data_IF_900546937953
#
_entry.id   IF_900546937953
#
_cell.length_a   1.000
_cell.length_b   1.000
_cell.length_c   1.000
_cell.angle_alpha   90.00
_cell.angle_beta   90.00
_cell.angle_gamma   90.00
#
_symmetry.space_group_name_H-M   'P 1'
#
loop_
_entity.id
_entity.type
_entity.pdbx_description
1 polymer ?
#
# COMPACT_ATOMS: atom_id res chain seq x y z
N UNK A 1 26.45 24.59 -1.18
CA UNK A 1 26.07 25.32 -2.45
C UNK A 1 24.30 25.63 -1.99
N UNK A 2 24.01 26.48 -1.31
CA UNK A 2 23.21 26.99 -0.31
C UNK A 2 22.85 28.66 -0.63
N UNK A 3 22.89 29.36 -2.06
CA UNK A 3 22.52 30.57 -2.57
C UNK A 3 22.18 30.24 -3.92
N UNK A 4 20.89 30.19 -4.39
CA UNK A 4 20.62 30.55 -5.70
C UNK A 4 18.97 30.56 -5.87
N UNK A 5 17.69 30.71 -4.79
CA UNK A 5 16.57 30.88 -4.35
C UNK A 5 15.71 31.81 -3.84
N UNK A 6 16.64 32.78 -4.40
CA UNK A 6 16.15 34.54 -4.56
C UNK A 6 15.37 35.33 -5.11
N UNK A 7 15.44 34.95 -6.28
CA UNK A 7 15.10 35.56 -7.71
C UNK A 7 14.27 35.03 -8.48
N UNK A 8 13.12 35.32 -8.49
CA UNK A 8 12.19 35.43 -9.19
C UNK A 8 10.60 34.43 -8.28
N UNK A 9 9.40 35.31 -7.37
CA UNK A 9 8.53 34.10 -7.03
C UNK A 9 7.37 33.68 -8.21
N UNK A 10 7.27 33.88 -9.71
CA UNK A 10 7.06 33.41 -10.79
C UNK A 10 7.60 32.34 -11.68
N UNK A 11 8.84 31.73 -10.91
CA UNK A 11 9.44 31.04 -12.02
C UNK A 11 8.99 29.29 -10.71
N UNK A 12 8.54 28.75 -12.23
CA UNK A 12 7.72 27.26 -12.22
C UNK A 12 9.07 26.09 -11.55
N UNK A 13 8.51 25.72 -10.49
CA UNK A 13 9.40 24.85 -9.41
C UNK A 13 8.81 23.62 -9.96
N UNK A 14 9.70 22.40 -9.73
CA UNK A 14 9.75 20.89 -9.77
C UNK A 14 9.39 20.63 -8.88
N UNK A 15 9.34 18.89 -8.49
CA UNK A 15 8.76 18.18 -7.50
C UNK A 15 9.46 18.91 -6.17
N UNK A 16 10.75 18.42 -6.92
CA UNK A 16 11.91 18.43 -5.50
C UNK A 16 11.95 19.42 -5.13
N UNK A 17 12.47 20.31 -5.56
CA UNK A 17 12.00 21.69 -5.38
C UNK A 17 11.26 22.20 -4.32
N UNK A 18 10.29 22.02 -4.49
CA UNK A 18 8.46 22.11 -3.73
C UNK A 18 8.59 21.81 -2.67
N UNK A 19 8.76 20.05 -2.54
CA UNK A 19 9.40 19.44 -1.29
C UNK A 19 10.01 19.61 -0.24
N UNK A 20 10.95 20.25 -1.06
CA UNK A 20 12.40 20.61 -0.09
C UNK A 20 11.86 21.73 0.55
N UNK A 21 10.89 22.94 -0.01
CA UNK A 21 10.92 24.00 0.64
C UNK A 21 9.79 23.51 2.10
N UNK A 22 8.81 23.12 1.29
CA UNK A 22 8.22 22.21 2.91
C UNK A 22 9.06 22.24 4.25
N UNK A 23 10.40 21.46 3.84
CA UNK A 23 11.21 20.76 4.74
C UNK A 23 10.77 19.59 5.69
N UNK A 24 11.18 19.10 6.73
CA UNK A 24 10.97 18.12 7.62
C UNK A 24 10.39 18.48 8.84
N UNK A 25 9.24 18.00 9.03
CA UNK A 25 8.56 18.13 10.19
C UNK A 25 7.37 17.03 10.65
N UNK A 26 6.43 17.94 11.37
CA UNK A 26 5.63 17.20 12.05
C UNK A 26 4.77 16.58 11.39
N UNK A 27 4.57 17.04 10.21
CA UNK A 27 3.63 16.37 9.40
C UNK A 27 4.45 15.09 8.50
N UNK A 28 5.65 14.99 8.19
CA UNK A 28 6.65 13.81 7.77
C UNK A 28 6.70 12.73 8.97
N UNK A 29 6.62 13.15 10.42
CA UNK A 29 6.81 12.55 11.49
C UNK A 29 4.99 11.79 10.99
N UNK A 30 3.65 12.15 11.33
CA UNK A 30 2.67 11.62 11.15
C UNK A 30 2.53 10.80 9.89
N UNK A 31 2.94 10.72 8.79
CA UNK A 31 2.83 10.38 7.86
C UNK A 31 3.07 9.07 8.26
N UNK A 32 4.64 9.13 8.39
CA UNK A 32 5.46 7.56 8.79
C UNK A 32 4.71 6.48 9.80
N UNK A 33 4.44 7.74 11.15
CA UNK A 33 3.07 6.71 12.07
C UNK A 33 2.08 6.28 11.24
N UNK A 34 1.36 7.02 10.59
CA UNK A 34 0.18 6.41 9.71
C UNK A 34 0.81 5.08 9.22
N UNK A 35 1.51 5.08 8.65
CA UNK A 35 2.06 3.96 7.49
C UNK A 35 2.51 2.71 8.09
N UNK A 36 2.86 2.49 9.95
CA UNK A 36 3.47 1.67 10.42
C UNK A 36 2.06 0.14 10.33
N UNK A 37 0.86 0.73 10.69
CA UNK A 37 -0.10 -0.02 10.52
C UNK A 37 -0.24 -1.15 9.30
N UNK A 38 -0.28 -0.50 8.16
CA UNK A 38 -0.02 -0.79 6.79
C UNK A 38 1.25 -1.90 6.86
N UNK A 39 2.23 -1.21 7.57
CA UNK A 39 3.50 -1.91 6.92
C UNK A 39 3.45 -3.64 7.98
N UNK A 40 2.75 -3.62 9.13
CA UNK A 40 2.64 -4.53 10.20
C UNK A 40 1.35 -5.47 9.47
N UNK A 41 0.62 -4.83 8.74
CA UNK A 41 -0.89 -5.54 8.23
C UNK A 41 -0.03 -6.38 7.26
N UNK A 42 0.57 -6.23 6.26
CA UNK A 42 1.30 -7.15 5.41
C UNK A 42 2.21 -8.48 5.39
N UNK A 43 2.73 -8.08 6.99
CA UNK A 43 3.72 -9.20 7.53
C UNK A 43 2.41 -10.09 8.48
N UNK A 44 1.57 -9.60 8.65
CA UNK A 44 0.09 -10.31 9.69
C UNK A 44 -0.13 -11.13 8.75
N UNK A 45 -0.67 -10.76 7.61
CA UNK A 45 -1.53 -11.62 6.18
C UNK A 45 -0.03 -12.76 5.87
N UNK A 46 1.06 -12.35 5.39
CA UNK A 46 2.09 -13.57 5.54
C UNK A 46 2.21 -14.33 6.55
N UNK A 47 2.47 -14.18 7.53
CA UNK A 47 2.96 -15.09 8.34
C UNK A 47 1.65 -15.45 9.64
N UNK A 48 0.63 -14.77 9.51
CA UNK A 48 0.22 -15.72 10.70
C UNK A 48 -0.61 -16.67 10.61
N UNK A 49 -1.04 -17.40 9.87
CA UNK A 49 -1.32 -18.79 9.24
C UNK A 49 -0.29 -19.33 9.70
N UNK A 50 0.94 -19.77 9.57
CA UNK A 50 1.91 -20.28 10.60
C UNK A 50 2.11 -20.57 11.77
N UNK A 51 1.63 -19.64 12.51
CA UNK A 51 1.28 -19.77 14.04
C UNK A 51 -0.21 -20.34 14.37
N UNK A 52 -1.31 -20.37 13.00
CA UNK A 52 -2.46 -20.58 13.50
C UNK A 52 -2.72 -22.27 13.45
N UNK A 53 -1.72 -22.51 12.33
CA UNK A 53 -1.97 -24.03 12.30
C UNK A 53 -2.00 -25.23 13.32
N UNK A 54 -1.07 -24.93 14.39
CA UNK A 54 -0.61 -26.16 15.12
C UNK A 54 -1.89 -26.12 16.08
N UNK A 55 -2.64 -25.29 16.22
CA UNK A 55 -3.81 -25.08 16.98
C UNK A 55 -5.33 -25.13 16.39
N UNK A 56 -5.18 -24.87 14.68
CA UNK A 56 -6.40 -25.60 14.15
C UNK A 56 -6.43 -26.78 13.09
N UNK A 57 -5.02 -27.14 13.13
CA UNK A 57 -5.27 -28.64 12.89
C UNK A 57 -6.56 -29.64 12.89
N UNK A 58 -6.35 -30.11 14.79
CA UNK A 58 -7.51 -31.37 15.06
C UNK A 58 -8.67 -30.11 14.95
N UNK A 59 -9.19 -29.08 14.72
CA UNK A 59 -10.51 -28.52 15.23
C UNK A 59 -10.80 -28.48 13.32
N UNK A 60 -10.18 -27.87 12.82
CA UNK A 60 -10.04 -28.33 10.66
C UNK A 60 -10.07 -29.52 10.38
N UNK A 61 -9.52 -30.69 11.09
CA UNK A 61 -8.86 -31.47 10.78
C UNK A 61 -8.21 -31.38 9.08
N UNK A 62 -6.94 -30.86 9.59
CA UNK A 62 -6.28 -30.18 8.11
C UNK A 62 -5.14 -31.73 7.96
N UNK A 63 -5.41 -32.25 7.11
CA UNK A 63 -4.01 -32.86 6.03
C UNK A 63 -2.86 -32.11 6.11
N UNK A 64 -1.59 -32.79 5.74
CA UNK A 64 -0.36 -32.15 5.46
C UNK A 64 -0.56 -31.27 3.80
N UNK A 65 -1.30 -31.65 3.05
CA UNK A 65 -1.65 -31.29 1.96
C UNK A 65 -2.58 -29.91 2.50
N UNK A 66 -3.31 -29.95 3.02
CA UNK A 66 -4.25 -28.57 2.96
C UNK A 66 -3.33 -27.73 3.77
N UNK A 67 -2.64 -27.97 4.61
CA UNK A 67 -1.70 -27.05 5.36
C UNK A 67 -0.99 -26.30 4.59
N UNK A 68 -0.32 -27.27 3.67
CA UNK A 68 1.03 -26.16 2.54
C UNK A 68 -0.52 -25.68 1.50
N UNK A 69 -1.26 -26.03 0.70
CA UNK A 69 -2.61 -25.36 0.39
C UNK A 69 -2.64 -24.10 0.48
N UNK A 70 -2.92 -23.70 2.32
CA UNK A 70 -3.68 -22.77 2.88
C UNK A 70 -2.85 -21.80 2.64
N UNK A 71 -0.98 -22.18 2.60
CA UNK A 71 0.08 -21.25 2.48
C UNK A 71 -0.05 -20.49 1.11
N UNK A 72 0.30 -21.44 0.35
CA UNK A 72 -0.01 -21.41 -1.34
C UNK A 72 -0.81 -20.78 -1.74
N UNK A 73 -2.05 -20.88 -1.40
CA UNK A 73 -3.39 -19.86 -1.90
C UNK A 73 -3.20 -18.52 -1.57
N UNK A 74 -2.57 -18.48 -0.27
CA UNK A 74 -2.08 -16.81 0.34
C UNK A 74 -1.28 -15.88 -0.86
N UNK A 75 -0.16 -16.56 -0.93
CA UNK A 75 0.49 -16.35 -1.82
C UNK A 75 0.49 -16.11 -3.43
N UNK A 76 -0.20 -16.75 -3.39
CA UNK A 76 -0.53 -17.12 -5.03
C UNK A 76 -1.84 -15.71 -5.35
N UNK A 77 -2.89 -15.20 -4.30
CA UNK A 77 -3.24 -14.30 -4.35
C UNK A 77 -2.46 -12.99 -4.45
N UNK A 78 -1.37 -12.70 -3.45
CA UNK A 78 -0.58 -11.97 -3.30
C UNK A 78 0.29 -11.45 -5.31
N UNK A 79 0.77 -12.83 -5.65
CA UNK A 79 1.39 -12.65 -7.05
C UNK A 79 0.32 -12.65 -7.73
N UNK A 80 -0.98 -12.56 -7.77
CA UNK A 80 -1.68 -12.52 -9.20
C UNK A 80 -2.01 -10.89 -8.62
N UNK A 81 -2.27 -10.33 -7.99
CA UNK A 81 -3.07 -9.14 -7.41
C UNK A 81 -1.53 -8.08 -8.26
N UNK A 82 -0.41 -8.81 -8.32
CA UNK A 82 0.66 -7.42 -8.26
C UNK A 82 0.34 -6.35 -9.67
N UNK A 83 0.26 -6.97 -10.14
CA UNK A 83 -0.15 -6.41 -11.87
C UNK A 83 -1.47 -5.17 -11.75
N UNK A 84 -2.74 -5.45 -11.59
CA UNK A 84 -3.73 -4.95 -11.55
C UNK A 84 -3.40 -3.89 -10.63
N UNK A 85 -2.93 -4.16 -8.79
CA UNK A 85 -2.46 -2.93 -8.05
C UNK A 85 -1.51 -2.29 -8.73
N UNK A 86 -0.62 -2.03 -9.16
CA UNK A 86 0.77 -1.46 -9.74
C UNK A 86 -0.75 -0.63 -10.52
N UNK A 87 -1.61 -0.85 -12.01
CA UNK A 87 -2.56 -0.13 -12.66
C UNK A 87 -3.53 0.46 -11.61
N UNK A 88 -4.09 0.02 -10.64
CA UNK A 88 -4.87 0.71 -9.82
C UNK A 88 -3.91 2.05 -9.13
N UNK A 89 -2.93 2.20 -8.87
CA UNK A 89 -2.26 2.74 -7.90
C UNK A 89 -1.58 4.12 -8.91
N UNK A 90 -1.49 3.62 -9.61
CA UNK A 90 -1.29 4.85 -11.12
C UNK A 90 -2.32 5.51 -11.40
N UNK A 91 -3.68 4.97 -11.41
CA UNK A 91 -5.13 5.58 -12.63
C UNK A 91 -5.99 6.35 -10.96
N UNK A 92 -6.12 5.32 -9.98
CA UNK A 92 -6.74 6.48 -9.03
C UNK A 92 -6.48 7.28 -8.01
N UNK A 93 -4.68 6.81 -7.60
CA UNK A 93 -4.12 7.50 -6.78
C UNK A 93 -3.75 6.65 -5.22
N UNK A 94 -2.74 7.22 -4.60
CA UNK A 94 -1.99 6.41 -3.54
C UNK A 94 -3.23 6.27 -2.54
N UNK A 95 -3.86 7.36 -1.79
CA UNK A 95 -5.05 7.77 -0.66
C UNK A 95 -6.18 6.48 -1.13
N UNK A 96 -6.83 6.76 -2.27
CA UNK A 96 -8.02 5.96 -2.18
C UNK A 96 -7.73 4.12 -1.90
N UNK A 97 -6.45 3.77 -2.62
CA UNK A 97 -5.57 2.75 -2.49
C UNK A 97 -5.55 2.08 -1.07
N UNK A 98 -4.69 2.74 -0.39
CA UNK A 98 -4.33 2.99 1.00
C UNK A 98 -5.73 2.26 1.83
N UNK A 99 -6.81 3.46 1.71
CA UNK A 99 -7.99 3.48 2.69
C UNK A 99 -8.28 2.28 2.12
N UNK A 100 -9.27 1.59 1.21
CA UNK A 100 -9.62 1.14 0.38
C UNK A 100 -9.40 -0.43 0.69
N UNK A 101 -7.89 -0.58 0.34
CA UNK A 101 -6.96 -1.82 0.63
C UNK A 101 -7.01 -2.12 1.74
N UNK A 102 -6.48 -1.55 3.31
CA UNK A 102 -6.96 -1.26 4.38
C UNK A 102 -8.24 -1.60 5.05
N UNK A 103 -9.33 -1.02 4.84
CA UNK A 103 -10.69 -1.82 5.11
C UNK A 103 -11.15 -3.24 4.72
N UNK A 104 -10.64 -3.68 3.35
CA UNK A 104 -11.07 -4.62 2.51
C UNK A 104 -9.98 -5.74 3.33
N UNK A 105 -8.99 -5.53 3.01
CA UNK A 105 -7.85 -6.27 3.47
C UNK A 105 -8.45 -6.45 5.49
N UNK A 106 -8.55 -5.84 6.36
CA UNK A 106 -9.55 -5.97 7.85
C UNK A 106 -10.65 -6.64 7.29
N UNK A 107 -11.30 -6.04 6.98
CA UNK A 107 -12.86 -7.73 6.48
C UNK A 107 -12.18 -8.71 6.09
N UNK A 108 -11.57 -9.04 4.72
CA UNK A 108 -11.09 -10.52 4.67
C UNK A 108 -10.45 -11.12 5.65
N UNK A 109 -9.27 -10.61 6.63
CA UNK A 109 -9.04 -11.34 7.41
C UNK A 109 -9.66 -11.56 8.88
N UNK A 110 -10.86 -10.97 8.95
CA UNK A 110 -11.98 -11.03 9.76
C UNK A 110 -12.97 -12.16 9.52
N UNK A 111 -13.14 -12.24 8.14
CA UNK A 111 -14.14 -13.04 7.60
C UNK A 111 -13.05 -14.38 7.58
N UNK A 112 -12.23 -14.38 7.47
CA UNK A 112 -11.10 -15.57 7.82
C UNK A 112 -11.27 -16.01 9.10
N UNK A 113 -11.28 -14.98 9.91
CA UNK A 113 -11.83 -15.61 11.52
C UNK A 113 -12.63 -16.09 12.02
N UNK A 114 -13.90 -15.70 11.25
CA UNK A 114 -14.89 -16.24 10.97
C UNK A 114 -15.60 -17.63 10.61
N UNK A 115 -14.49 -18.15 10.03
CA UNK A 115 -14.76 -19.08 8.83
C UNK A 115 -14.54 -20.64 10.06
N UNK A 116 -14.86 -21.58 9.59
CA UNK A 116 -15.58 -23.02 10.06
C UNK A 116 -15.33 -24.12 9.56
N UNK A 117 -14.80 -24.17 7.98
CA UNK A 117 -14.51 -24.55 7.42
C UNK A 117 -12.86 -24.85 6.77
N UNK A 118 -12.46 -25.51 6.03
CA UNK A 118 -11.13 -25.43 5.48
C UNK A 118 -10.89 -24.52 4.10
N UNK A 119 -11.95 -25.29 3.57
CA UNK A 119 -12.66 -24.64 2.11
C UNK A 119 -13.02 -22.65 2.18
N UNK A 120 -13.31 -22.63 3.33
CA UNK A 120 -13.50 -21.10 3.37
C UNK A 120 -12.54 -20.47 4.18
N UNK A 121 -11.79 -20.93 4.91
CA UNK A 121 -10.77 -20.05 5.60
C UNK A 121 -9.72 -19.94 3.99
N UNK A 122 -9.71 -20.98 3.45
CA UNK A 122 -8.79 -21.51 2.00
C UNK A 122 -9.37 -19.72 1.04
N UNK A 123 -10.81 -19.36 0.81
CA UNK A 123 -10.95 -18.68 -0.24
C UNK A 123 -10.76 -17.08 0.78
N UNK A 124 -11.26 -16.95 2.16
CA UNK A 124 -11.04 -15.85 2.60
C UNK A 124 -9.13 -15.39 2.21
N UNK A 125 -8.42 -16.50 2.36
CA UNK A 125 -6.92 -15.79 2.63
C UNK A 125 -6.10 -15.71 1.40
N UNK A 126 -7.12 -16.73 0.09
CA UNK A 126 -6.60 -16.19 -1.09
C UNK A 126 -7.21 -14.49 -1.84
N UNK A 127 -8.07 -14.22 -0.96
CA UNK A 127 -8.90 -12.42 -1.06
C UNK A 127 -7.61 -11.71 -0.21
N UNK A 128 -7.55 -12.63 0.60
CA UNK A 128 -6.40 -11.37 1.91
C UNK A 128 -5.27 -11.14 1.22
N UNK A 129 -4.27 -12.08 0.66
CA UNK A 129 -3.33 -12.24 -0.04
C UNK A 129 -3.50 -11.15 -1.50
N UNK A 130 -4.62 -11.86 -1.88
CA UNK A 130 -4.93 -11.06 -3.15
C UNK A 130 -5.19 -9.14 -2.91
N UNK A 131 -5.09 -8.96 -1.46
CA UNK A 131 -5.67 -7.51 -1.38
C UNK A 131 -4.38 -6.68 -0.78
N UNK A 132 -3.80 -7.34 0.33
CA UNK A 132 -2.67 -7.10 0.93
C UNK A 132 -1.32 -6.37 -0.07
N UNK A 133 -1.08 -6.78 -1.15
CA UNK A 133 -0.33 -6.82 -1.86
C UNK A 133 -0.51 -5.31 -2.16
N UNK A 134 -1.35 -4.58 -2.43
CA UNK A 134 -1.88 -3.53 -3.40
C UNK A 134 -1.21 -2.02 -2.43
N UNK A 135 -2.24 -2.31 -0.61
CA UNK A 135 -1.49 -1.59 -0.16
C UNK A 135 -0.47 -1.14 0.64
N UNK A 136 0.54 -2.47 0.49
CA UNK A 136 2.57 -2.53 0.57
C UNK A 136 2.92 -1.82 -0.37
N UNK A 137 2.76 -2.08 -1.82
CA UNK A 137 3.20 -1.17 -2.51
C UNK A 137 3.05 0.09 -2.87
N UNK A 138 1.72 0.11 -2.16
CA UNK A 138 1.27 1.73 -2.34
C UNK A 138 1.99 2.65 -1.28
N UNK A 139 2.42 1.76 0.14
CA UNK A 139 2.56 2.95 0.95
C UNK A 139 4.17 2.99 1.16
N UNK A 140 4.79 2.03 0.40
CA UNK A 140 6.47 2.71 0.13
C UNK A 140 6.23 3.59 -0.53
N UNK A 141 5.77 3.30 -1.57
CA UNK A 141 5.66 4.61 -2.79
C UNK A 141 4.89 6.25 -2.41
N UNK A 142 4.10 5.98 -1.36
CA UNK A 142 3.35 7.05 -1.09
C UNK A 142 4.57 8.14 0.19
N UNK A 143 5.26 6.80 0.77
CA UNK A 143 6.19 7.64 1.56
C UNK A 143 7.38 8.02 0.99
N UNK A 144 7.74 7.30 -0.02
CA UNK A 144 8.85 7.88 -0.82
C UNK A 144 8.30 9.54 -1.32
N UNK A 145 6.85 9.45 -2.21
CA UNK A 145 6.50 10.38 -2.38
C UNK A 145 5.86 11.90 -1.35
N UNK A 146 5.78 11.71 -0.56
CA UNK A 146 6.08 13.02 0.63
C UNK A 146 7.12 13.23 1.10
N UNK A 147 8.79 12.68 0.96
CA UNK A 147 10.05 13.06 1.40
C UNK A 147 10.87 13.33 0.02
N UNK A 148 11.63 14.87 0.19
CA UNK A 148 12.48 14.89 -0.84
C UNK A 148 13.98 13.93 -1.05
N UNK A 149 14.99 14.44 -1.86
CA UNK A 149 15.91 13.13 -1.93
C UNK A 149 16.31 13.04 -0.71
N UNK A 150 16.78 13.95 -0.14
CA UNK A 150 17.61 14.26 1.35
C UNK A 150 17.33 12.85 1.90
N UNK A 151 15.88 12.69 2.62
CA UNK A 151 15.35 12.03 3.14
C UNK A 151 15.03 10.46 3.07
N UNK A 152 14.53 10.19 1.91
CA UNK A 152 14.42 9.44 1.06
C UNK A 152 15.19 7.63 1.88
N UNK A 153 16.50 7.93 1.44
CA UNK A 153 16.98 6.64 1.74
C UNK A 153 16.55 6.03 3.53
N UNK A 154 16.37 7.38 4.43
CA UNK A 154 16.11 7.19 5.98
C UNK A 154 14.73 6.52 6.07
N UNK A 155 13.67 6.89 5.09
CA UNK A 155 12.54 6.41 5.23
C UNK A 155 12.31 4.97 4.82
N UNK A 156 13.38 4.45 3.86
CA UNK A 156 13.43 3.36 3.07
C UNK A 156 13.98 2.54 4.41
N UNK A 157 14.95 3.03 4.67
CA UNK A 157 15.55 2.12 6.10
C UNK A 157 14.19 1.90 7.36
N UNK A 158 13.51 3.24 7.51
CA UNK A 158 12.38 2.82 8.70
C UNK A 158 11.07 2.32 8.42
N UNK A 159 11.02 2.26 6.70
CA UNK A 159 10.24 1.08 6.50
C UNK A 159 10.21 -0.39 7.08
N UNK A 160 11.84 -0.70 6.57
CA UNK A 160 12.55 -1.80 6.92
C UNK A 160 12.04 -2.44 8.44
N UNK A 161 12.74 -1.20 9.33
CA UNK A 161 12.36 -0.75 10.44
C UNK A 161 10.76 -1.62 11.17
N UNK A 162 10.10 -0.87 10.29
CA UNK A 162 8.43 -1.25 10.94
C UNK A 162 8.05 -2.98 10.55
N UNK A 163 8.19 -3.59 9.20
CA UNK A 163 8.39 -4.52 8.80
C UNK A 163 8.80 -5.31 9.75
N UNK A 164 10.78 -5.72 10.53
CA UNK A 164 11.05 -6.43 10.90
C UNK A 164 10.25 -6.60 12.66
N UNK A 165 10.16 -5.23 13.02
CA UNK A 165 8.96 -5.40 14.44
C UNK A 165 7.93 -5.87 14.27
N UNK A 166 6.93 -5.67 13.11
CA UNK A 166 6.07 -6.53 12.53
C UNK A 166 6.47 -7.80 12.60
N UNK A 167 7.31 -8.69 12.47
CA UNK A 167 7.76 -9.91 12.25
C UNK A 167 7.95 -10.39 13.88
N UNK A 168 8.61 -9.59 14.91
CA UNK A 168 8.51 -10.00 16.15
C UNK A 168 7.21 -9.60 17.19
N UNK A 169 6.35 -8.35 16.86
CA UNK A 169 5.04 -8.47 17.59
C UNK A 169 4.35 -9.83 17.37
N UNK A 170 3.90 -9.92 15.94
CA UNK A 170 3.14 -11.44 15.27
C UNK A 170 3.31 -12.10 16.24
N UNK A 171 4.67 -12.48 16.31
CA UNK A 171 5.11 -14.37 17.40
C UNK A 171 5.02 -13.98 18.81
N UNK A 172 4.90 -13.30 19.26
CA UNK A 172 4.60 -12.41 20.56
C UNK A 172 3.20 -12.65 21.05
N UNK A 173 2.37 -11.87 19.97
CA UNK A 173 1.15 -11.97 20.16
C UNK A 173 0.18 -13.39 20.22
N UNK A 174 1.03 -14.08 19.17
CA UNK A 174 0.70 -16.15 19.47
C UNK A 174 1.03 -16.22 20.25
N UNK A 175 2.01 -16.18 20.97
CA UNK A 175 3.00 -17.03 22.18
C UNK A 175 1.72 -16.26 23.89
N UNK A 176 1.31 -14.96 23.37
CA UNK A 176 0.30 -14.46 24.41
C UNK A 176 -0.93 -15.10 24.65
N UNK A 177 -1.56 -15.33 23.15
CA UNK A 177 -2.91 -15.02 22.50
C UNK A 177 -3.31 -16.80 23.20
N UNK A 178 -2.30 -17.65 21.79
CA UNK A 178 -2.91 -18.89 21.51
C UNK A 178 -2.79 -20.19 22.92
N UNK A 179 -2.20 -19.58 24.16
CA UNK A 179 -2.09 -20.59 24.75
C UNK A 179 -3.53 -20.64 26.03
N UNK A 180 -4.19 -19.49 25.23
CA UNK A 180 -5.35 -19.21 26.43
C UNK A 180 -6.60 -19.48 25.70
N UNK A 181 -7.23 -20.71 26.30
CA UNK A 181 -8.02 -21.68 26.04
C UNK A 181 -9.59 -20.41 26.00
N UNK A 182 -9.71 -19.91 24.89
CA UNK A 182 -10.77 -19.25 24.06
C UNK A 182 -11.86 -20.28 23.88
N UNK A 183 -13.06 -20.24 24.05
CA UNK A 183 -13.73 -21.23 23.29
C UNK A 183 -15.40 -20.86 23.76
N UNK A 184 -15.46 -19.69 23.14
CA UNK A 184 -17.33 -18.93 23.23
C UNK A 184 -18.07 -19.70 22.17
N UNK A 185 -19.57 -19.70 22.56
CA UNK A 185 -20.58 -20.39 20.97
C UNK A 185 -20.69 -19.10 21.19
N UNK A 186 -21.21 -18.47 19.81
CA UNK A 186 -22.46 -17.14 19.34
C UNK A 186 -23.29 -18.14 18.77
N UNK A 187 -24.21 -18.59 18.94
CA UNK A 187 -25.38 -18.83 18.28
C UNK A 187 -24.85 -20.30 17.63
N UNK A 188 -24.98 -20.46 16.64
CA UNK A 188 -24.43 -21.74 15.83
C UNK A 188 -22.59 -21.92 15.54
N UNK A 189 -22.31 -20.70 15.75
CA UNK A 189 -20.73 -20.80 15.79
C UNK A 189 -19.87 -21.12 16.90
N UNK A 190 -18.84 -22.14 16.40
CA UNK A 190 -18.03 -21.95 17.37
C UNK A 190 -16.59 -21.22 17.30
N UNK A 191 -16.39 -20.29 18.31
CA UNK A 191 -15.41 -19.44 17.97
C UNK A 191 -13.97 -19.96 19.07
N UNK A 192 -13.09 -20.13 18.55
CA UNK A 192 -11.51 -20.78 19.26
C UNK A 192 -10.45 -20.10 19.28
N UNK A 193 -9.60 -20.04 20.00
CA UNK A 193 -8.27 -19.02 19.98
C UNK A 193 -7.59 -18.50 18.83
N UNK A 194 -7.72 -19.51 17.91
CA UNK A 194 -6.84 -19.36 16.45
C UNK A 194 -7.73 -18.14 16.11
N UNK A 195 -9.29 -18.56 15.68
CA UNK A 195 -9.84 -17.40 15.74
C UNK A 195 -10.18 -16.23 16.18
N UNK A 196 -9.54 -16.10 17.60
CA UNK A 196 -9.66 -15.00 18.19
C UNK A 196 -8.48 -13.85 17.46
N UNK A 197 -7.06 -15.02 17.55
CA UNK A 197 -6.10 -14.21 17.15
C UNK A 197 -6.14 -13.83 15.83
N UNK A 198 -6.70 -14.27 14.67
CA UNK A 198 -7.13 -13.75 13.15
C UNK A 198 -7.72 -12.61 13.55
N UNK A 199 -8.59 -12.56 14.25
CA UNK A 199 -9.58 -11.36 14.43
C UNK A 199 -8.43 -10.15 15.28
N UNK A 200 -7.60 -10.95 16.05
CA UNK A 200 -6.61 -9.28 16.46
C UNK A 200 -5.84 -9.08 15.12
N UNK A 201 -5.18 -10.26 14.77
CA UNK A 201 -4.75 -9.82 13.64
C UNK A 201 -5.13 -8.82 12.44
N UNK A 202 -6.47 -8.64 11.86
CA UNK A 202 -6.55 -7.81 11.00
C UNK A 202 -6.89 -6.05 11.48
N UNK A 203 -6.67 -5.64 13.22
CA UNK A 203 -6.39 -5.19 13.86
C UNK A 203 -5.40 -3.64 13.23
N UNK A 204 -4.16 -4.16 12.50
CA UNK A 204 -3.44 -3.02 11.99
C UNK A 204 -3.79 -2.67 10.72
N UNK A 205 -4.40 -3.73 10.00
CA UNK A 205 -5.09 -3.50 8.63
C UNK A 205 -6.30 -2.35 8.63
N UNK A 206 -6.86 -2.71 9.71
CA UNK A 206 -8.74 -2.04 9.53
C UNK A 206 -7.93 -0.37 10.36
N UNK A 207 -6.71 -0.52 11.27
CA UNK A 207 -6.49 0.85 11.57
C UNK A 207 -5.21 1.40 10.55
N UNK A 208 -5.13 1.43 9.83
CA UNK A 208 -4.54 1.81 8.51
C UNK A 208 -4.98 2.30 7.69
N UNK A 209 -7.09 1.27 7.41
CA UNK A 209 -7.47 1.84 6.81
C UNK A 209 -7.89 3.41 7.01
N UNK A 210 -8.26 3.50 8.41
CA UNK A 210 -8.65 4.36 9.48
C UNK A 210 -7.65 5.82 8.88
N UNK A 211 -6.73 5.32 9.00
CA UNK A 211 -5.50 6.45 9.75
C UNK A 211 -5.15 7.57 7.89
N UNK A 212 -5.30 6.46 7.14
CA UNK A 212 -5.20 7.17 5.59
C UNK A 212 -6.06 8.11 5.38
N UNK A 213 -7.18 7.87 5.90
CA UNK A 213 -8.73 8.89 5.56
C UNK A 213 -8.41 10.32 5.89
N UNK A 214 -7.49 10.65 7.18
CA UNK A 214 -6.94 11.80 7.19
C UNK A 214 -5.79 12.73 6.73
N UNK A 215 -5.22 11.61 5.73
CA UNK A 215 -3.67 11.93 4.92
C UNK A 215 -4.15 12.44 3.78
N UNK A 216 -3.82 13.71 2.81
CA UNK A 216 -3.61 13.99 1.84
C UNK A 216 -3.23 13.16 0.83
N UNK A 217 -3.58 13.41 -0.93
CA UNK A 217 -3.43 12.49 -1.80
C UNK A 217 -1.60 13.08 -1.79
N UNK A 218 -0.99 12.19 -2.81
CA UNK A 218 0.59 12.48 -2.81
C UNK A 218 0.41 13.98 -3.81
N UNK A 219 1.65 14.52 -3.31
CA UNK A 219 1.86 16.20 -4.11
C UNK A 219 2.21 15.28 -5.58
N UNK A 220 3.13 14.30 -5.58
CA UNK A 220 3.65 13.96 -6.89
C UNK A 220 2.66 12.93 -8.08
N UNK A 221 1.97 12.48 -7.08
CA UNK A 221 0.95 11.89 -7.85
C UNK A 221 -0.30 12.67 -8.46
N UNK A 222 -0.37 13.89 -7.97
CA UNK A 222 -1.63 15.22 -8.77
C UNK A 222 -1.07 15.81 -9.28
N UNK A 223 0.43 16.13 -9.46
CA UNK A 223 1.24 16.60 -10.28
C UNK A 223 1.32 15.88 -11.59
N UNK A 224 2.08 14.67 -11.15
CA UNK A 224 1.46 13.18 -12.56
C UNK A 224 0.28 13.21 -13.22
N UNK A 225 -0.95 13.68 -13.03
CA UNK A 225 -2.19 13.74 -13.24
C UNK A 225 -2.92 15.21 -14.02
N UNK A 226 -1.71 15.99 -14.02
CA UNK A 226 -2.10 17.71 -14.50
C UNK A 226 -2.74 18.31 -13.33
N UNK A 227 -3.01 18.00 -12.26
CA UNK A 227 -4.05 18.39 -11.03
C UNK A 227 -2.97 19.13 -9.94
N UNK A 228 -2.39 20.50 -10.67
CA UNK A 228 -1.60 21.33 -10.33
C UNK A 228 -2.05 22.59 -8.45
N UNK A 229 -3.06 22.10 -8.90
CA UNK A 229 -4.35 23.21 -7.88
C UNK A 229 -4.21 22.61 -6.81
N UNK A 230 -4.23 21.02 -6.66
CA UNK A 230 -4.58 20.46 -5.99
C UNK A 230 -3.32 19.73 -5.01
N UNK A 231 -2.12 19.66 -6.02
CA UNK A 231 -1.14 19.22 -6.25
C UNK A 231 -0.27 20.58 -4.79
N UNK A 232 -0.73 21.95 -4.98
CA UNK A 232 -0.83 22.80 -4.23
C UNK A 232 -0.61 22.94 -3.06
N UNK A 233 -2.20 22.74 -3.12
CA UNK A 233 -2.96 22.57 -1.51
C UNK A 233 -2.10 21.55 -0.60
N UNK A 234 -1.78 20.39 -1.20
CA UNK A 234 -0.93 19.49 -1.03
C UNK A 234 0.36 20.21 -0.09
N UNK A 235 1.07 20.43 -0.82
CA UNK A 235 2.08 21.14 -0.44
C UNK A 235 2.12 22.53 0.73
N UNK A 236 0.99 23.00 0.32
CA UNK A 236 0.74 24.14 1.46
C UNK A 236 0.61 23.76 2.70
N UNK A 237 -0.44 22.42 2.82
CA UNK A 237 -0.66 21.72 3.99
C UNK A 237 0.92 21.28 4.89
N UNK A 238 1.29 20.88 3.91
CA UNK A 238 2.54 20.05 4.47
C UNK A 238 3.48 21.31 5.16
N UNK A 239 3.84 22.11 4.18
CA UNK A 239 4.77 23.56 4.86
C UNK A 239 3.84 24.21 6.10
N UNK A 240 2.48 24.18 6.15
CA UNK A 240 2.03 24.85 6.81
C UNK A 240 2.07 23.96 8.55
N UNK A 241 2.04 22.40 8.50
CA UNK A 241 2.56 21.71 9.37
C UNK A 241 3.86 21.56 10.06
N UNK A 242 4.64 21.63 8.73
CA UNK A 242 6.30 21.32 9.23
C UNK A 242 7.01 22.52 9.58
N UNK A 243 6.42 23.88 9.05
CA UNK A 243 6.95 25.10 9.71
C UNK A 243 5.92 25.63 10.51
N UNK A 244 5.30 25.30 10.88
CA UNK A 244 4.28 26.15 12.02
C UNK A 244 3.98 27.53 11.15
N UNK A 245 3.71 27.89 9.86
CA UNK A 245 3.35 28.90 9.27
C UNK A 245 2.41 28.50 8.58
N UNK A 246 1.73 30.58 8.00
CA UNK A 246 0.85 30.41 7.07
C UNK A 246 0.65 29.26 5.79
N UNK A 247 -0.24 28.63 5.25
CA UNK A 247 -0.35 28.10 3.67
C UNK A 247 -0.05 29.54 2.82
N UNK A 248 -0.20 30.26 3.05
CA UNK A 248 0.27 31.44 2.24
C UNK A 248 1.71 31.99 1.76
N UNK A 249 2.25 32.05 3.15
CA UNK A 249 3.52 32.04 3.50
C UNK A 249 4.09 31.16 2.11
N UNK A 250 3.86 29.66 1.91
CA UNK A 250 4.43 29.27 1.35
C UNK A 250 4.76 29.90 -0.29
N UNK A 251 6.40 29.73 -0.05
CA UNK A 251 7.04 30.40 -1.45
C UNK A 251 6.77 30.06 -2.94
N UNK A 252 6.47 28.55 -3.13
CA UNK A 252 6.31 28.35 -4.83
C UNK A 252 4.67 28.33 -4.89
N UNK A 253 4.52 29.06 -5.98
CA UNK A 253 3.35 29.15 -6.61
C UNK A 253 2.68 28.77 -8.01
N UNK A 254 3.53 28.37 -8.49
CA UNK A 254 3.59 27.65 -10.00
C UNK A 254 4.50 26.43 -9.79
N UNK A 255 3.86 25.13 -10.35
CA UNK A 255 4.27 24.09 -10.10
C UNK A 255 4.42 23.60 -11.72
N UNK A 256 5.62 22.21 -11.88
CA UNK A 256 6.30 22.31 -13.45
C UNK A 256 6.50 20.66 -12.99
N UNK A 257 5.81 19.92 -14.06
CA UNK A 257 6.64 18.61 -13.94
C UNK A 257 7.32 18.54 -15.61
N UNK A 258 8.38 18.01 -15.75
CA UNK A 258 9.69 17.58 -16.43
C UNK A 258 9.23 16.32 -17.37
N UNK A 259 8.32 15.59 -16.99
CA UNK A 259 7.47 14.42 -17.70
C UNK A 259 6.61 15.32 -18.37
N UNK A 260 6.19 15.11 -19.79
CA UNK A 260 5.22 15.68 -20.65
C UNK A 260 3.95 15.13 -19.73
N UNK A 261 3.33 16.17 -20.04
CA UNK A 261 2.00 16.47 -19.39
C UNK A 261 0.94 15.27 -19.79
N UNK A 262 0.32 14.30 -18.84
CA UNK A 262 -0.62 13.13 -19.26
C UNK A 262 -1.87 13.74 -19.45
N UNK A 263 -1.77 15.37 -19.66
CA UNK A 263 -3.31 16.06 -20.23
C UNK A 263 -4.13 15.30 -21.68
N UNK A 264 -4.61 14.23 -21.47
CA UNK A 264 -5.26 13.21 -22.24
C UNK A 264 -6.57 13.59 -21.21
N UNK A 265 -6.67 13.84 -20.24
CA UNK A 265 -8.15 14.03 -19.32
C UNK A 265 -9.15 15.55 -19.89
N UNK A 266 -9.07 16.22 -20.98
CA UNK A 266 -9.90 17.11 -21.76
C UNK A 266 -10.46 16.56 -23.12
N UNK A 267 -11.54 15.53 -23.28
CA UNK A 267 -12.23 15.64 -24.23
C UNK A 267 -12.61 16.82 -24.85
N UNK A 268 -12.67 17.36 -25.89
CA UNK A 268 -12.66 18.40 -26.81
C UNK A 268 -14.20 19.43 -26.76
N UNK A 269 -14.90 18.63 -25.87
CA UNK A 269 -16.00 18.76 -25.66
C UNK A 269 -16.40 19.33 -24.08
N UNK A 270 -15.98 19.20 -23.00
CA UNK A 270 -16.20 19.37 -22.03
C UNK A 270 -16.75 18.41 -21.33
N UNK A 271 -17.56 17.42 -21.30
CA UNK A 271 -18.65 16.85 -21.08
C UNK A 271 -17.92 16.10 -19.74
N UNK A 272 -18.97 15.49 -18.29
CA UNK A 272 -18.58 14.34 -17.88
C UNK A 272 -18.67 12.63 -18.40
N UNK A 273 -17.40 12.20 -18.50
CA UNK A 273 -17.41 11.07 -19.35
C UNK A 273 -18.02 9.69 -18.66
N UNK A 274 -18.80 9.28 -19.54
CA UNK A 274 -19.86 8.16 -19.04
C UNK A 274 -18.78 7.05 -18.50
N UNK A 275 -19.73 6.10 -17.46
CA UNK A 275 -19.22 5.06 -16.92
C UNK A 275 -18.94 4.22 -17.64
N UNK A 276 -18.70 4.09 -19.03
CA UNK A 276 -18.65 2.90 -20.16
C UNK A 276 -17.43 3.58 -20.68
N UNK A 277 -17.15 4.96 -20.86
CA UNK A 277 -16.08 5.50 -21.57
C UNK A 277 -14.66 5.46 -20.48
N UNK A 278 -14.94 5.70 -19.34
CA UNK A 278 -13.95 5.63 -18.07
C UNK A 278 -13.33 4.26 -18.13
N UNK A 279 -14.35 3.03 -18.15
CA UNK A 279 -13.92 1.76 -18.19
C UNK A 279 -13.17 1.02 -19.38
N UNK A 280 -13.22 1.74 -20.26
CA UNK A 280 -12.97 1.23 -22.02
C UNK A 280 -11.53 2.16 -22.05
N UNK A 281 -11.50 3.67 -21.25
CA UNK A 281 -10.16 3.74 -20.77
C UNK A 281 -8.96 3.08 -20.45
N UNK A 282 -9.78 2.77 -18.81
CA UNK A 282 -8.99 1.91 -18.34
C UNK A 282 -9.00 1.18 -19.16
N UNK A 283 -9.31 -0.07 -19.24
CA UNK A 283 -8.95 -1.23 -20.28
C UNK A 283 -7.94 -0.84 -20.91
N UNK A 284 -8.39 0.28 -22.16
CA UNK A 284 -6.85 0.55 -22.83
C UNK A 284 -5.47 0.63 -22.17
N UNK A 285 -5.39 1.49 -21.36
CA UNK A 285 -4.17 2.05 -20.54
C UNK A 285 -4.14 0.34 -20.07
N UNK A 286 -4.59 -0.35 -19.31
CA UNK A 286 -4.30 -1.42 -18.79
C UNK A 286 -3.78 -2.19 -20.11
N UNK A 287 -4.08 -2.74 -21.62
CA UNK A 287 -3.66 -3.03 -22.64
C UNK A 287 -2.22 -2.93 -22.69
N UNK A 288 -1.79 -1.33 -22.92
CA UNK A 288 -1.03 -0.34 -22.81
C UNK A 288 0.17 -1.08 -22.06
N UNK A 289 0.64 -0.82 -21.04
CA UNK A 289 0.55 -1.41 -19.75
C UNK A 289 1.68 -2.72 -19.89
N UNK A 290 0.37 -3.73 -20.41
CA UNK A 290 0.74 -4.98 -20.61
C UNK A 290 1.94 -4.85 -22.04
N UNK A 291 1.43 -3.79 -23.18
CA UNK A 291 2.53 -3.81 -24.13
C UNK A 291 4.29 -2.84 -23.65
N UNK A 292 3.85 -1.95 -22.59
CA UNK A 292 5.07 -1.66 -22.16
C UNK A 292 5.74 -2.80 -21.51
N UNK A 293 5.67 -4.10 -20.48
CA UNK A 293 5.97 -5.34 -20.25
C UNK A 293 6.44 -6.00 -21.07
N UNK A 294 5.80 -6.13 -22.82
CA UNK A 294 6.29 -7.05 -23.81
C UNK A 294 8.09 -6.98 -24.36
N UNK A 295 8.31 -5.79 -23.87
CA UNK A 295 10.08 -5.86 -23.98
C UNK A 295 10.64 -6.32 -23.18
N UNK A 296 10.28 -6.61 -21.69
CA UNK A 296 11.16 -7.10 -20.81
C UNK A 296 11.08 -8.80 -21.31
N UNK A 297 9.97 -9.40 -21.80
CA UNK A 297 10.38 -10.68 -22.25
C UNK A 297 10.76 -10.55 -23.93
N UNK A 298 11.55 -9.67 -24.48
CA UNK A 298 12.36 -9.75 -25.28
C UNK A 298 13.80 -10.17 -25.41
N UNK A 299 13.98 -10.72 -26.12
CA UNK A 299 15.77 -10.82 -26.15
C UNK A 299 16.39 -9.25 -26.45
N UNK A 300 17.57 -8.69 -25.98
CA UNK A 300 18.05 -9.59 -24.91
C UNK A 300 17.97 -9.07 -23.55
N UNK A 301 16.89 -8.63 -23.13
CA UNK A 301 15.65 -7.89 -21.50
C UNK A 301 15.78 -9.43 -20.81
N UNK A 302 15.37 -10.72 -21.45
CA UNK A 302 14.84 -11.08 -20.63
C UNK A 302 16.04 -12.45 -20.14
N UNK A 303 16.87 -12.36 -20.17
CA UNK A 303 18.51 -13.49 -19.45
C UNK A 303 18.43 -11.87 -18.27
N UNK A 304 18.28 -10.66 -18.39
CA UNK A 304 18.76 -10.03 -16.96
C UNK A 304 17.60 -9.81 -16.62
N UNK A 305 16.12 -9.82 -16.88
CA UNK A 305 15.23 -10.04 -16.29
C UNK A 305 14.88 -10.98 -14.86
N UNK A 306 15.95 -12.33 -15.96
CA UNK A 306 15.38 -13.88 -15.26
C UNK A 306 16.58 -13.70 -13.91
N UNK A 307 17.58 -13.05 -14.66
CA UNK A 307 18.87 -12.87 -12.95
C UNK A 307 18.72 -12.15 -12.02
N UNK A 308 17.59 -10.95 -11.95
CA UNK A 308 16.90 -10.01 -11.24
C UNK A 308 15.93 -10.45 -10.81
N UNK A 309 15.20 -11.29 -11.39
CA UNK A 309 14.49 -12.30 -10.04
C UNK A 309 14.55 -13.38 -9.53
N UNK A 310 15.89 -13.69 -10.19
CA UNK A 310 16.31 -15.24 -9.44
C UNK A 310 17.03 -14.53 -7.86
N UNK A 311 17.91 -13.25 -8.30
CA UNK A 311 18.74 -12.31 -7.01
C UNK A 311 17.22 -12.24 -6.18
N UNK A 312 15.99 -11.36 -6.28
CA UNK A 312 15.43 -11.04 -5.59
C UNK A 312 14.52 -12.38 -5.15
N UNK A 313 14.24 -13.69 -5.81
CA UNK A 313 14.04 -14.86 -5.15
C UNK A 313 15.23 -15.70 -4.07
N UNK A 314 16.36 -15.41 -4.12
CA UNK A 314 17.32 -15.56 -3.18
C UNK A 314 17.64 -14.69 -2.16
N UNK A 315 17.07 -13.60 -2.20
CA UNK A 315 17.16 -12.57 -0.91
C UNK A 315 15.73 -12.80 -0.14
N UNK A 316 14.60 -13.11 -0.41
CA UNK A 316 13.56 -13.42 0.11
C UNK A 316 13.49 -15.08 0.94
N UNK A 317 14.03 -15.70 0.28
CA UNK A 317 14.57 -17.05 1.11
C UNK A 317 15.34 -17.01 2.03
#
# INVERSE_FOLDING_TARGET
>A
MADRAKDNPDEAADFETAIAECGFGFFNLFILCSAVPCLMAMVFSASALSYVMPSAECDLDLSIVDKGMLHAVTYAGMIISAVPWGFIADTIGRRPVLIAGGWLDGFFVLCASLSQDTAQLMAFKFFDGFIICGPFAVVVSYLAEFHGKKHRPYIMLFVGLCVSIGSMILPLLAYVLLPVHILFKVSSMKFRTWQVFLAVSSVPSLLSGLLHIFLPESPKFLMSQGNYKKALDSFQRIYKMNKRKSRESYPVKRLTDPTPDRSDDLDSTGRPSTLKERFSRAKSKFLEGFKQLKPMFSNPYLAISLQVYCLHFCQIM
#
